data_IF_831976443904
#
_entry.id   IF_831976443904
#
_cell.length_a   1.000
_cell.length_b   1.000
_cell.length_c   1.000
_cell.angle_alpha   90.00
_cell.angle_beta   90.00
_cell.angle_gamma   90.00
#
_symmetry.space_group_name_H-M   'P 1'
#
loop_
_entity.id
_entity.type
_entity.pdbx_description
1 polymer ?
#
# COMPACT_ATOMS: atom_id res chain seq x y z
N UNK A 1 28.56 -6.21 6.67
CA UNK A 1 29.12 -6.27 5.05
C UNK A 1 28.32 -4.98 4.46
N UNK A 2 29.55 -3.69 4.60
CA UNK A 2 28.92 -2.64 4.09
C UNK A 2 29.11 -2.64 2.81
N UNK A 3 28.48 -3.45 2.08
CA UNK A 3 28.44 -3.27 0.41
C UNK A 3 27.96 -1.60 -0.13
N UNK A 4 28.87 -1.15 -0.93
CA UNK A 4 28.92 0.19 -0.96
C UNK A 4 27.83 0.31 -1.94
N UNK A 5 26.51 0.94 -1.73
CA UNK A 5 25.27 1.96 -2.64
C UNK A 5 26.55 3.46 -2.91
N UNK A 6 27.46 3.14 -3.41
CA UNK A 6 28.18 4.33 -4.11
C UNK A 6 27.42 3.91 -6.00
N UNK A 7 26.78 5.24 -6.27
CA UNK A 7 26.44 5.21 -7.50
C UNK A 7 25.17 4.44 -8.27
N UNK A 8 24.40 5.53 -8.19
CA UNK A 8 23.11 4.84 -8.66
C UNK A 8 22.69 5.61 -9.70
N UNK A 9 23.67 5.24 -10.81
CA UNK A 9 23.76 5.93 -12.13
C UNK A 9 23.91 4.78 -13.03
N UNK A 10 23.02 4.43 -14.15
CA UNK A 10 22.58 3.33 -15.05
C UNK A 10 22.04 1.87 -14.74
N UNK A 11 21.20 1.61 -13.59
CA UNK A 11 20.63 0.54 -13.67
C UNK A 11 19.81 0.31 -14.75
N UNK A 12 19.43 -0.48 -14.95
CA UNK A 12 18.49 -1.28 -15.80
C UNK A 12 17.49 -1.96 -15.36
N UNK A 13 16.07 -1.75 -15.01
CA UNK A 13 14.69 -2.78 -14.77
C UNK A 13 14.26 -3.10 -15.74
N UNK A 14 14.32 -4.55 -16.15
CA UNK A 14 14.11 -5.52 -17.07
C UNK A 14 13.14 -6.53 -16.33
N UNK A 15 11.66 -6.35 -17.16
CA UNK A 15 10.45 -6.77 -16.99
C UNK A 15 10.34 -7.97 -18.29
N UNK A 16 11.14 -9.20 -18.19
CA UNK A 16 11.29 -10.09 -19.50
C UNK A 16 10.75 -11.22 -18.99
N UNK A 17 9.81 -12.66 -20.23
CA UNK A 17 10.52 -13.71 -19.68
C UNK A 17 11.90 -14.35 -19.27
N UNK A 18 11.89 -15.06 -18.35
CA UNK A 18 13.01 -15.78 -17.65
C UNK A 18 14.01 -16.16 -18.36
N UNK A 19 13.58 -17.05 -19.29
CA UNK A 19 14.64 -17.89 -20.23
C UNK A 19 15.37 -16.73 -21.04
N UNK A 20 14.31 -14.83 -21.58
CA UNK A 20 15.16 -13.79 -22.32
C UNK A 20 16.44 -13.17 -21.02
N UNK A 21 15.22 -13.14 -20.15
CA UNK A 21 16.44 -12.07 -19.15
C UNK A 21 18.05 -13.12 -18.86
N UNK A 22 17.95 -14.60 -18.67
CA UNK A 22 19.06 -15.74 -18.77
C UNK A 22 19.88 -15.45 -20.00
N UNK A 23 19.10 -14.96 -21.20
CA UNK A 23 19.83 -15.24 -22.09
C UNK A 23 21.12 -13.65 -22.46
N UNK A 24 20.09 -12.58 -21.99
CA UNK A 24 20.53 -10.95 -21.96
C UNK A 24 21.66 -11.35 -20.73
N UNK A 25 21.53 -12.15 -19.48
CA UNK A 25 22.57 -11.75 -18.63
C UNK A 25 23.97 -12.81 -19.42
N UNK A 26 23.82 -13.52 -19.90
CA UNK A 26 24.68 -14.29 -20.52
C UNK A 26 25.56 -13.84 -21.77
N UNK A 27 24.47 -12.61 -22.62
CA UNK A 27 25.27 -12.33 -23.94
C UNK A 27 25.51 -10.91 -23.72
N UNK A 28 25.45 -10.19 -22.42
CA UNK A 28 25.59 -9.05 -22.49
C UNK A 28 26.40 -8.86 -21.20
N UNK A 29 27.12 -8.08 -21.57
CA UNK A 29 28.41 -7.90 -19.71
C UNK A 29 27.68 -7.25 -18.42
N UNK A 30 26.50 -7.43 -18.68
CA UNK A 30 25.32 -6.56 -17.22
C UNK A 30 25.66 -7.23 -15.97
N UNK A 31 25.99 -6.39 -15.06
CA UNK A 31 26.58 -7.05 -13.99
C UNK A 31 24.83 -7.45 -13.41
N UNK A 32 24.37 -8.33 -13.22
CA UNK A 32 23.01 -8.44 -12.58
C UNK A 32 23.22 -8.77 -11.32
N UNK A 33 22.14 -7.66 -10.55
CA UNK A 33 22.33 -7.30 -9.10
C UNK A 33 21.61 -8.26 -8.73
N UNK A 34 21.93 -9.24 -8.50
CA UNK A 34 21.01 -10.32 -7.67
C UNK A 34 19.43 -10.57 -7.84
N UNK A 35 18.89 -11.55 -8.35
CA UNK A 35 17.60 -11.55 -8.43
C UNK A 35 17.00 -11.34 -7.27
N UNK A 36 15.60 -10.86 -6.96
CA UNK A 36 15.09 -10.34 -5.80
C UNK A 36 14.46 -11.44 -5.14
N UNK A 37 15.60 -11.49 -3.79
CA UNK A 37 15.09 -12.55 -3.02
C UNK A 37 13.53 -12.78 -2.55
N UNK A 38 12.81 -13.57 -2.28
CA UNK A 38 11.52 -13.99 -2.03
C UNK A 38 11.72 -14.09 -0.53
N UNK A 39 10.23 -14.17 0.06
CA UNK A 39 10.34 -14.21 1.27
C UNK A 39 10.13 -16.05 1.69
N UNK A 40 10.69 -16.61 2.20
CA UNK A 40 10.40 -18.31 2.55
C UNK A 40 10.46 -18.24 4.14
N UNK A 41 9.88 -17.31 4.66
CA UNK A 41 8.88 -17.18 5.45
C UNK A 41 8.46 -16.57 6.28
N UNK A 42 6.90 -17.34 6.75
CA UNK A 42 5.91 -16.23 6.91
C UNK A 42 5.62 -16.63 8.50
N UNK A 43 5.23 -15.54 8.99
CA UNK A 43 4.40 -15.42 10.35
C UNK A 43 3.36 -15.51 10.31
N UNK A 44 2.12 -16.45 10.96
CA UNK A 44 1.21 -16.62 11.03
C UNK A 44 0.48 -16.41 12.14
N UNK A 45 -0.49 -16.69 12.54
CA UNK A 45 -1.37 -16.15 14.12
C UNK A 45 -2.39 -17.65 14.29
N UNK A 46 -1.75 -18.47 14.91
CA UNK A 46 -2.16 -19.59 15.68
C UNK A 46 -3.26 -19.45 16.92
N UNK A 47 -3.87 -19.87 16.95
CA UNK A 47 -5.11 -20.32 18.42
C UNK A 47 -4.30 -21.29 19.65
N UNK A 48 -3.85 -20.44 20.39
CA UNK A 48 -3.75 -21.01 21.64
C UNK A 48 -4.57 -21.23 22.74
N UNK A 49 -4.72 -22.21 23.40
CA UNK A 49 -5.77 -22.50 25.28
C UNK A 49 -5.94 -21.32 25.55
N UNK A 50 -4.87 -20.15 25.61
CA UNK A 50 -4.45 -18.50 26.36
C UNK A 50 -4.49 -17.19 25.21
N UNK A 51 -4.90 -17.48 23.94
CA UNK A 51 -4.55 -16.26 22.93
C UNK A 51 -4.00 -16.95 21.84
N UNK A 52 -4.18 -15.97 20.47
CA UNK A 52 -2.92 -16.27 19.35
C UNK A 52 -1.82 -15.68 19.51
N UNK A 53 -0.57 -16.80 19.30
CA UNK A 53 0.49 -16.46 19.04
C UNK A 53 0.97 -16.50 17.67
N UNK A 54 2.33 -15.52 17.49
CA UNK A 54 2.49 -15.74 15.84
C UNK A 54 3.72 -17.06 16.32
N UNK A 55 3.50 -18.12 14.67
CA UNK A 55 4.56 -19.02 14.16
C UNK A 55 5.15 -19.22 13.10
N UNK A 56 6.30 -18.89 12.88
CA UNK A 56 6.88 -18.96 11.60
C UNK A 56 6.38 -20.55 10.95
N UNK A 57 6.17 -20.16 9.60
CA UNK A 57 6.11 -21.34 8.43
C UNK A 57 7.11 -21.42 6.94
N UNK A 58 7.36 -21.91 6.99
CA UNK A 58 8.26 -21.87 5.92
C UNK A 58 7.12 -21.64 4.15
N UNK A 59 7.35 -20.76 3.37
CA UNK A 59 7.49 -20.75 2.11
C UNK A 59 7.77 -21.19 1.06
N UNK A 60 7.26 -22.27 0.06
CA UNK A 60 7.68 -22.53 -1.34
C UNK A 60 8.51 -21.20 -2.22
N UNK A 61 9.35 -21.48 -2.74
CA UNK A 61 9.71 -20.47 -4.00
C UNK A 61 8.74 -20.41 -4.62
N UNK A 62 8.51 -19.04 -4.75
CA UNK A 62 7.37 -18.88 -5.84
C UNK A 62 7.30 -19.62 -6.95
N UNK A 63 6.35 -19.79 -7.56
CA UNK A 63 6.26 -20.22 -8.92
C UNK A 63 5.47 -19.95 -9.83
N UNK A 64 5.86 -18.44 -10.60
CA UNK A 64 5.08 -17.93 -11.78
C UNK A 64 4.20 -18.29 -12.34
N UNK A 65 3.68 -18.10 -12.79
CA UNK A 65 2.39 -17.92 -14.27
C UNK A 65 3.23 -18.51 -15.12
N UNK A 66 2.86 -19.35 -16.00
CA UNK A 66 3.08 -19.54 -17.55
C UNK A 66 3.14 -18.05 -18.12
N UNK A 67 4.53 -17.56 -18.82
CA UNK A 67 4.13 -16.25 -19.62
C UNK A 67 4.70 -14.98 -18.33
N UNK A 68 4.94 -15.25 -17.17
CA UNK A 68 5.01 -14.05 -16.14
C UNK A 68 6.37 -13.24 -16.74
N UNK A 69 6.35 -12.20 -16.73
CA UNK A 69 7.37 -11.33 -16.77
C UNK A 69 8.61 -11.56 -15.32
N UNK A 70 9.65 -11.83 -15.18
CA UNK A 70 10.58 -11.35 -13.87
C UNK A 70 11.20 -10.17 -14.26
N UNK A 71 11.36 -9.29 -13.19
CA UNK A 71 12.11 -8.20 -13.17
C UNK A 71 13.16 -8.93 -12.93
N UNK A 72 14.30 -8.02 -13.67
CA UNK A 72 15.97 -7.81 -12.83
C UNK A 72 16.24 -6.63 -13.10
N UNK A 73 16.82 -6.33 -12.46
CA UNK A 73 18.20 -5.58 -12.08
C UNK A 73 19.18 -5.67 -12.27
N UNK A 74 19.67 -5.01 -14.30
CA UNK A 74 20.83 -4.91 -14.21
C UNK A 74 21.80 -3.63 -13.73
N UNK A 75 22.80 -3.39 -13.91
CA UNK A 75 24.11 -2.38 -14.37
C UNK A 75 24.35 -2.56 -15.75
N UNK A 76 24.07 -1.42 -16.22
CA UNK A 76 24.55 -1.07 -18.07
C UNK A 76 25.65 0.08 -18.23
N UNK A 77 26.76 0.36 -18.62
CA UNK A 77 27.43 1.35 -18.30
C UNK A 77 28.03 1.94 -20.06
N UNK A 78 27.34 2.87 -20.09
CA UNK A 78 28.02 3.68 -21.76
C UNK A 78 27.16 2.81 -23.03
N UNK A 79 28.33 2.47 -23.75
CA UNK A 79 27.61 2.09 -25.28
C UNK A 79 27.01 0.19 -25.15
N UNK A 80 26.90 0.12 -24.14
CA UNK A 80 26.45 -1.47 -24.05
C UNK A 80 24.85 -0.73 -23.87
N UNK A 81 24.45 -0.31 -23.52
CA UNK A 81 23.06 0.05 -23.16
C UNK A 81 22.65 -0.22 -24.82
N UNK A 82 22.75 0.54 -25.95
CA UNK A 82 21.70 0.90 -26.91
C UNK A 82 22.07 -0.63 -27.59
N UNK A 83 23.06 -1.61 -27.63
CA UNK A 83 23.47 -2.75 -27.73
C UNK A 83 22.38 -3.34 -27.25
N UNK A 84 22.01 -3.84 -26.15
CA UNK A 84 21.30 -4.71 -25.26
C UNK A 84 19.45 -4.01 -25.72
N UNK A 85 19.38 -2.66 -25.64
CA UNK A 85 17.95 -2.47 -26.21
C UNK A 85 17.38 -2.82 -27.42
N UNK A 86 18.64 -2.68 -29.06
CA UNK A 86 18.90 -3.24 -29.97
C UNK A 86 18.73 -4.91 -29.78
N UNK A 87 19.18 -5.35 -28.87
CA UNK A 87 18.88 -6.75 -28.56
C UNK A 87 17.58 -7.05 -28.11
N UNK A 88 17.29 -6.90 -27.19
CA UNK A 88 15.87 -6.81 -26.76
C UNK A 88 14.92 -6.77 -27.66
N UNK A 89 15.57 -5.09 -28.41
CA UNK A 89 13.70 -5.16 -29.36
C UNK A 89 13.80 -6.07 -30.53
N UNK A 90 15.10 -6.97 -30.87
CA UNK A 90 15.15 -8.35 -31.91
C UNK A 90 14.87 -9.47 -31.51
N UNK A 91 13.97 -9.26 -30.05
CA UNK A 91 13.87 -11.05 -29.79
C UNK A 91 12.58 -10.85 -30.34
N UNK A 92 11.55 -9.67 -30.51
CA UNK A 92 10.02 -10.15 -30.73
C UNK A 92 9.08 -10.51 -29.59
N UNK A 93 9.66 -10.52 -28.57
CA UNK A 93 9.01 -10.75 -26.76
C UNK A 93 8.89 -9.55 -26.42
N UNK A 94 7.66 -9.90 -25.40
CA UNK A 94 7.30 -8.48 -24.22
C UNK A 94 8.49 -8.43 -23.49
N UNK A 95 9.31 -6.97 -23.90
CA UNK A 95 10.32 -6.66 -22.98
C UNK A 95 9.61 -5.15 -22.21
N UNK A 96 9.82 -4.78 -20.75
CA UNK A 96 9.79 -3.62 -20.51
C UNK A 96 11.11 -3.27 -20.02
N UNK A 97 11.96 -2.37 -20.17
CA UNK A 97 12.79 -2.11 -19.69
C UNK A 97 13.31 -0.59 -19.47
N UNK A 98 13.96 -0.32 -18.41
CA UNK A 98 13.93 1.49 -18.00
C UNK A 98 15.60 1.63 -17.90
N UNK A 99 15.69 2.84 -18.32
CA UNK A 99 17.36 3.34 -17.32
C UNK A 99 16.91 4.13 -16.48
N UNK A 100 17.59 4.16 -15.63
CA UNK A 100 17.73 4.73 -14.09
C UNK A 100 18.71 5.21 -13.88
N UNK A 101 18.64 6.55 -15.11
CA UNK A 101 18.92 7.79 -15.34
C UNK A 101 18.52 8.52 -14.32
N UNK A 102 17.54 8.22 -13.57
CA UNK A 102 17.25 9.25 -12.63
C UNK A 102 16.21 8.30 -11.09
N UNK A 103 17.43 7.64 -10.04
CA UNK A 103 16.83 7.84 -8.84
C UNK A 103 17.34 8.98 -8.60
N UNK A 104 16.85 9.97 -9.65
CA UNK A 104 16.48 11.25 -8.04
C UNK A 104 15.71 11.05 -7.27
N UNK A 105 16.26 10.82 -6.26
CA UNK A 105 15.16 11.50 -5.36
C UNK A 105 13.96 11.39 -5.44
N UNK A 106 13.08 10.46 -5.95
CA UNK A 106 11.44 10.20 -5.82
C UNK A 106 11.24 10.31 -4.09
N UNK A 107 11.26 11.06 -3.68
CA UNK A 107 10.82 11.42 -2.41
C UNK A 107 8.73 11.44 -2.91
N UNK A 108 7.94 10.54 -3.01
CA UNK A 108 6.56 11.29 -2.40
C UNK A 108 5.85 10.15 -2.47
N UNK A 109 6.13 8.71 -1.64
CA UNK A 109 4.97 8.25 -1.02
C UNK A 109 4.95 8.88 0.29
N UNK A 110 4.18 10.05 0.14
CA UNK A 110 4.27 11.70 1.06
C UNK A 110 2.70 10.75 1.51
N UNK A 111 3.09 10.02 2.77
CA UNK A 111 2.38 10.18 4.23
C UNK A 111 2.40 11.72 4.97
N UNK A 112 1.90 12.44 4.24
CA UNK A 112 1.27 13.55 4.68
C UNK A 112 -0.09 13.38 5.93
N UNK A 113 0.23 12.97 7.05
CA UNK A 113 -0.88 13.95 7.26
C UNK A 113 -0.69 15.75 8.01
N UNK A 114 -1.64 16.41 7.84
CA UNK A 114 -1.66 17.42 8.11
C UNK A 114 -1.84 18.15 9.23
N UNK A 115 -2.74 17.33 9.81
CA UNK A 115 -3.00 18.19 11.39
C UNK A 115 -3.35 16.71 12.02
N UNK A 116 -2.22 16.70 13.51
CA UNK A 116 -1.01 17.38 13.32
C UNK A 116 0.05 16.43 12.39
N UNK A 117 0.97 16.95 12.38
CA UNK A 117 2.17 16.13 11.29
C UNK A 117 2.43 14.69 11.55
N UNK A 118 2.62 15.31 13.39
CA UNK A 118 3.00 13.93 14.36
C UNK A 118 1.54 13.43 14.76
N UNK A 119 1.92 12.41 14.92
CA UNK A 119 0.05 11.74 15.70
C UNK A 119 -0.03 11.98 17.17
N UNK A 120 -1.47 12.02 17.28
CA UNK A 120 -1.39 12.67 19.31
C UNK A 120 -1.71 11.50 19.26
N UNK A 121 -0.66 10.93 20.83
CA UNK A 121 -0.68 9.65 21.68
C UNK A 121 -2.34 10.11 22.49
N UNK A 122 -2.89 8.86 22.63
CA UNK A 122 -3.53 8.71 23.13
C UNK A 122 -3.94 7.48 24.04
N UNK A 123 -3.17 7.69 25.56
CA UNK A 123 -2.77 6.47 26.57
C UNK A 123 -4.00 6.17 26.89
N UNK A 124 -4.92 6.87 27.43
CA UNK A 124 -6.11 6.40 27.97
C UNK A 124 -7.01 5.87 27.20
N UNK A 125 -6.67 5.80 25.77
CA UNK A 125 -7.96 5.53 24.93
C UNK A 125 -7.73 3.85 24.72
N UNK A 126 -8.95 2.86 24.63
CA UNK A 126 -8.67 1.43 24.57
C UNK A 126 -9.49 0.97 23.14
N UNK A 127 -10.17 -0.36 23.47
CA UNK A 127 -10.83 -0.92 21.93
C UNK A 127 -12.03 -0.26 22.00
N UNK A 128 -13.02 0.37 23.00
CA UNK A 128 -14.62 1.01 22.73
C UNK A 128 -13.92 2.55 22.46
N UNK A 129 -13.08 2.97 22.50
CA UNK A 129 -12.67 4.09 21.78
C UNK A 129 -12.35 4.27 20.43
N UNK A 130 -11.72 3.41 20.43
CA UNK A 130 -11.14 2.92 18.79
C UNK A 130 -12.22 2.80 17.87
N UNK A 131 -13.52 1.97 18.54
CA UNK A 131 -14.94 1.49 17.99
C UNK A 131 -16.02 2.62 17.85
N UNK A 132 -15.73 3.11 18.90
CA UNK A 132 -16.54 4.29 19.07
C UNK A 132 -16.41 5.90 18.23
N UNK A 133 -15.38 5.30 17.34
CA UNK A 133 -14.88 7.10 16.46
C UNK A 133 -15.87 7.09 15.70
N UNK A 134 -16.40 8.45 15.73
CA UNK A 134 -17.23 9.15 14.83
C UNK A 134 -17.52 8.64 13.06
N UNK A 135 -16.13 8.41 12.61
CA UNK A 135 -15.74 7.81 11.30
C UNK A 135 -16.49 6.46 10.76
N UNK A 136 -16.71 5.52 12.38
CA UNK A 136 -17.23 4.18 11.52
C UNK A 136 -18.76 4.66 11.57
N UNK A 137 -19.17 5.75 11.83
CA UNK A 137 -20.55 5.93 11.80
C UNK A 137 -20.79 5.98 10.61
N UNK A 138 -20.06 7.15 10.06
CA UNK A 138 -19.65 8.03 8.70
C UNK A 138 -19.91 7.45 7.59
N UNK A 139 -19.07 5.79 7.56
CA UNK A 139 -18.76 5.15 7.10
C UNK A 139 -20.22 3.79 6.39
N UNK A 140 -20.76 4.32 7.81
CA UNK A 140 -22.42 2.97 7.77
C UNK A 140 -22.00 2.06 8.53
N UNK A 141 -21.13 1.49 9.31
CA UNK A 141 -20.51 0.66 9.95
C UNK A 141 -21.45 0.16 11.47
N UNK A 142 -22.07 1.27 12.12
CA UNK A 142 -22.95 1.10 13.01
C UNK A 142 -23.93 0.62 12.72
N UNK A 143 -24.63 1.36 11.39
CA UNK A 143 -25.90 0.96 10.89
C UNK A 143 -26.02 -0.72 10.34
N UNK A 144 -25.01 -1.13 9.96
CA UNK A 144 -25.01 -2.27 9.46
C UNK A 144 -24.18 -3.54 10.54
N UNK A 145 -24.26 -3.05 11.78
CA UNK A 145 -23.91 -3.69 12.64
C UNK A 145 -24.84 -4.40 13.70
N UNK A 146 -26.34 -2.87 13.27
CA UNK A 146 -27.26 -3.54 13.99
C UNK A 146 -27.98 -3.92 13.06
N UNK A 147 -27.59 -4.32 12.16
CA UNK A 147 -28.92 -5.69 11.33
C UNK A 147 -28.51 -6.71 11.79
N UNK A 148 -29.60 -7.69 11.61
CA UNK A 148 -29.65 -9.03 12.18
C UNK A 148 -28.90 -10.05 11.69
N UNK A 149 -27.85 -9.85 10.25
CA UNK A 149 -27.19 -10.29 9.42
C UNK A 149 -26.64 -9.03 8.76
N UNK A 150 -24.80 -9.07 8.85
CA UNK A 150 -24.11 -8.88 7.67
C UNK A 150 -23.40 -9.65 7.18
N UNK A 151 -22.65 -9.91 6.03
CA UNK A 151 -20.99 -10.36 5.77
C UNK A 151 -20.44 -9.33 6.51
N UNK A 152 -19.62 -10.13 6.75
CA UNK A 152 -18.14 -9.71 7.48
C UNK A 152 -16.75 -9.85 6.72
N UNK A 153 -16.88 -10.46 5.58
CA UNK A 153 -15.63 -10.25 4.61
C UNK A 153 -14.79 -11.92 4.88
N UNK A 154 -15.95 -13.04 5.07
CA UNK A 154 -15.55 -14.08 4.94
C UNK A 154 -15.06 -15.03 3.34
N UNK A 155 -14.07 -15.69 3.31
CA UNK A 155 -13.10 -16.08 2.34
C UNK A 155 -12.41 -15.02 1.75
N UNK A 156 -12.30 -13.57 1.98
CA UNK A 156 -11.89 -12.62 1.33
C UNK A 156 -10.42 -12.36 1.93
N UNK A 157 -9.86 -12.52 0.91
CA UNK A 157 -8.46 -12.06 1.57
C UNK A 157 -7.82 -10.45 1.24
N UNK A 158 -7.22 -9.64 2.38
CA UNK A 158 -7.35 -8.16 2.31
C UNK A 158 -5.24 -8.48 2.34
N UNK A 159 -4.67 -7.83 1.32
CA UNK A 159 -3.44 -7.99 0.98
C UNK A 159 -2.38 -6.80 1.09
N UNK A 160 -2.27 -6.24 2.42
CA UNK A 160 -2.04 -4.67 2.63
C UNK A 160 -0.33 -5.00 2.54
N UNK A 161 0.04 -4.03 1.63
CA UNK A 161 1.36 -3.61 0.84
C UNK A 161 1.91 -2.49 2.10
N UNK A 162 2.84 -2.47 2.72
CA UNK A 162 2.87 -1.58 3.84
C UNK A 162 4.56 -1.43 4.87
N UNK A 163 4.53 -1.08 5.72
CA UNK A 163 5.60 -0.97 6.74
C UNK A 163 4.79 -2.00 7.66
N UNK A 164 6.07 -2.03 8.66
CA UNK A 164 5.87 -3.42 9.96
C UNK A 164 6.85 -3.27 10.64
N UNK A 165 6.64 -3.93 12.02
CA UNK A 165 7.72 -3.79 12.68
C UNK A 165 8.28 -5.06 12.41
N UNK A 166 9.81 -5.24 12.87
CA UNK A 166 10.76 -6.20 12.70
C UNK A 166 10.34 -7.36 13.27
N UNK A 167 10.57 -8.61 13.10
CA UNK A 167 10.15 -9.74 13.68
C UNK A 167 11.46 -10.18 14.60
N UNK A 168 10.75 -10.48 16.04
CA UNK A 168 11.85 -10.89 16.63
C UNK A 168 11.55 -12.77 16.35
N UNK A 169 12.55 -13.34 17.81
CA UNK A 169 12.35 -14.92 17.62
C UNK A 169 11.44 -15.09 18.12
N UNK A 170 10.55 -14.76 18.73
CA UNK A 170 8.90 -14.69 19.00
C UNK A 170 8.07 -14.34 17.77
N UNK A 171 8.98 -13.59 16.53
CA UNK A 171 7.96 -13.86 15.79
C UNK A 171 7.16 -11.73 16.08
N UNK A 172 6.15 -11.32 14.63
CA UNK A 172 6.37 -9.66 15.20
C UNK A 172 5.66 -9.24 16.45
N UNK A 173 6.18 -8.39 16.76
CA UNK A 173 5.95 -7.38 18.21
C UNK A 173 4.69 -6.55 18.10
N UNK A 174 3.44 -7.54 17.55
CA UNK A 174 2.19 -7.21 17.68
C UNK A 174 1.65 -7.81 17.81
N UNK A 175 -0.08 -7.69 18.33
CA UNK A 175 -0.98 -8.05 18.07
C UNK A 175 -1.70 -9.30 17.39
N UNK A 176 -1.59 -10.58 17.48
CA UNK A 176 -2.14 -11.14 16.28
C UNK A 176 -3.36 -11.57 15.98
N UNK A 177 -3.88 -10.92 16.68
CA UNK A 177 -5.44 -10.84 16.17
C UNK A 177 -5.79 -9.61 14.93
N UNK A 178 -5.12 -8.86 14.76
CA UNK A 178 -4.62 -7.73 13.51
C UNK A 178 -4.76 -8.48 12.51
N UNK A 179 -4.01 -9.18 12.51
CA UNK A 179 -3.27 -10.14 11.30
C UNK A 179 -3.13 -11.60 11.20
N UNK A 180 -3.54 -11.95 9.72
CA UNK A 180 -3.89 -13.54 9.73
C UNK A 180 -2.30 -14.01 9.56
N UNK A 181 -1.86 -13.16 8.60
CA UNK A 181 -0.56 -13.44 8.05
C UNK A 181 0.66 -12.30 8.02
N UNK A 182 1.72 -12.29 8.51
CA UNK A 182 2.42 -11.22 8.24
C UNK A 182 4.06 -11.97 7.89
N UNK A 183 4.40 -11.34 6.47
CA UNK A 183 5.29 -11.54 5.53
C UNK A 183 6.49 -10.13 5.43
N UNK A 184 7.59 -10.50 5.97
CA UNK A 184 8.86 -9.54 6.26
C UNK A 184 9.69 -9.71 4.72
N UNK A 185 9.25 -8.59 3.67
CA UNK A 185 10.25 -8.37 2.13
C UNK A 185 11.33 -8.58 2.43
N UNK A 186 12.48 -9.43 2.08
CA UNK A 186 13.64 -9.50 1.97
C UNK A 186 14.75 -8.54 2.01
N UNK A 187 14.30 -7.56 0.83
CA UNK A 187 14.81 -6.43 0.43
C UNK A 187 14.41 -5.41 0.92
N UNK A 188 15.01 -4.28 1.36
CA UNK A 188 14.33 -3.07 1.31
C UNK A 188 15.22 -1.87 1.10
N UNK A 189 14.50 -0.89 0.91
CA UNK A 189 15.44 0.10 0.53
C UNK A 189 16.32 1.14 1.83
N UNK A 190 17.62 0.97 1.91
CA UNK A 190 18.31 1.61 3.00
C UNK A 190 17.90 2.82 3.33
N UNK A 191 17.58 3.36 4.72
CA UNK A 191 16.97 4.38 5.21
C UNK A 191 17.74 5.92 5.35
N UNK A 192 19.03 5.78 5.22
CA UNK A 192 20.24 6.61 5.10
C UNK A 192 20.35 7.45 3.54
N UNK A 193 19.28 6.87 2.76
CA UNK A 193 19.84 7.38 1.16
C UNK A 193 19.78 8.57 1.12
N UNK A 194 20.35 9.50 0.11
CA UNK A 194 19.93 10.81 0.09
C UNK A 194 18.48 10.89 -0.62
N UNK A 195 18.35 9.72 -1.29
CA UNK A 195 16.68 10.49 -2.30
C UNK A 195 15.76 9.86 -1.47
N UNK A 196 16.19 9.56 0.16
CA UNK A 196 15.33 9.26 0.99
C UNK A 196 15.35 10.90 2.00
N UNK A 197 15.78 11.64 1.78
CA UNK A 197 15.95 12.79 2.64
C UNK A 197 14.58 13.94 2.32
N UNK A 198 14.34 14.25 3.10
CA UNK A 198 13.10 15.67 3.53
C UNK A 198 13.68 16.63 1.98
N UNK A 199 12.59 17.04 0.99
CA UNK A 199 13.08 17.58 0.30
C UNK A 199 13.08 19.40 1.22
N UNK A 200 13.62 20.11 1.56
CA UNK A 200 13.22 21.65 1.87
C UNK A 200 12.06 22.30 1.05
N UNK A 201 10.97 22.62 1.99
CA UNK A 201 10.08 23.22 1.42
C UNK A 201 10.69 24.51 0.87
N UNK A 202 10.88 25.02 -1.11
CA UNK A 202 11.47 26.24 -0.97
C UNK A 202 10.65 27.46 0.09
N UNK A 203 11.10 28.36 0.69
CA UNK A 203 11.12 29.12 1.10
C UNK A 203 9.76 29.92 0.76
N UNK A 204 8.51 30.27 1.26
CA UNK A 204 7.37 30.75 0.78
C UNK A 204 7.71 32.43 0.09
N UNK A 205 7.65 31.95 -1.44
CA UNK A 205 7.03 33.12 -2.21
C UNK A 205 5.59 33.48 -1.86
N UNK A 206 4.87 34.04 -1.59
CA UNK A 206 3.54 34.50 -1.59
C UNK A 206 3.01 34.20 -2.57
N UNK A 207 2.48 33.14 -2.96
CA UNK A 207 1.57 33.15 -3.86
C UNK A 207 0.08 33.87 -3.29
N UNK A 208 0.02 34.51 -3.71
CA UNK A 208 -1.23 35.99 -3.32
C UNK A 208 -2.88 35.14 -3.22
N UNK A 209 -2.90 33.54 -3.48
CA UNK A 209 -3.91 33.02 -2.89
C UNK A 209 -4.12 32.96 -1.42
N UNK A 210 -5.29 33.55 -0.91
CA UNK A 210 -5.39 33.52 0.51
C UNK A 210 -4.56 32.02 1.02
N UNK A 211 -3.41 31.80 1.68
CA UNK A 211 -3.17 30.70 2.48
C UNK A 211 -3.84 30.28 3.42
N UNK A 212 -4.11 29.26 3.29
CA UNK A 212 -5.43 28.72 4.55
C UNK A 212 -4.38 27.76 5.45
N UNK A 213 -4.00 29.22 6.23
CA UNK A 213 -3.11 29.27 7.48
C UNK A 213 -3.36 27.92 7.78
N UNK A 214 -2.12 26.85 7.66
CA UNK A 214 -2.28 25.53 8.86
C UNK A 214 -2.55 25.63 10.09
N UNK A 215 -3.70 24.81 11.19
CA UNK A 215 -4.14 24.77 12.32
C UNK A 215 -2.38 24.36 12.97
N UNK A 216 -1.67 25.24 14.13
CA UNK A 216 -0.68 24.57 14.53
C UNK A 216 -1.19 24.01 16.00
N UNK A 217 -1.22 22.74 16.12
CA UNK A 217 -1.56 21.63 17.19
C UNK A 217 -0.41 21.73 18.30
N UNK A 218 -0.29 22.64 19.61
CA UNK A 218 0.04 22.40 20.57
C UNK A 218 -0.34 21.69 21.44
N UNK A 219 0.69 20.15 21.72
CA UNK A 219 -0.35 19.10 22.83
C UNK A 219 1.40 18.46 23.26
N UNK A 220 1.15 18.25 24.39
CA UNK A 220 2.41 17.47 25.33
C UNK A 220 2.00 16.25 24.27
N UNK A 221 0.75 15.78 24.12
CA UNK A 221 0.64 14.20 23.36
C UNK A 221 1.28 14.16 22.18
N UNK A 222 1.18 14.95 21.48
CA UNK A 222 2.08 15.73 20.06
C UNK A 222 3.34 14.56 20.22
N UNK A 223 3.41 13.38 19.00
CA UNK A 223 4.83 12.66 18.87
C UNK A 223 6.08 13.50 18.70
N UNK A 224 6.92 13.19 19.34
CA UNK A 224 8.21 13.61 18.44
C UNK A 224 8.67 13.06 17.13
N UNK A 225 9.68 12.77 16.79
CA UNK A 225 10.78 12.79 15.47
C UNK A 225 10.85 11.04 15.49
N UNK A 226 11.69 11.17 16.98
CA UNK A 226 11.31 9.60 17.52
C UNK A 226 10.29 8.77 17.80
N UNK A 227 9.45 9.44 18.06
CA UNK A 227 8.42 8.53 18.48
C UNK A 227 7.22 8.37 16.81
N UNK A 228 7.44 9.66 15.78
CA UNK A 228 7.38 9.14 14.75
C UNK A 228 7.54 7.85 13.84
N UNK A 229 8.77 8.02 13.80
CA UNK A 229 9.71 6.82 13.55
C UNK A 229 9.20 5.65 14.04
N UNK A 230 9.01 5.39 15.25
CA UNK A 230 8.44 4.42 15.86
C UNK A 230 6.70 3.73 15.27
N UNK A 231 6.11 5.01 15.36
CA UNK A 231 4.80 4.53 14.44
C UNK A 231 4.53 4.67 12.94
N UNK A 232 5.68 5.26 12.20
CA UNK A 232 5.79 4.79 10.89
C UNK A 232 6.05 3.20 10.94
N UNK A 233 6.79 2.66 11.46
CA UNK A 233 6.87 1.44 11.67
C UNK A 233 6.13 0.40 11.84
N UNK A 234 4.71 0.90 12.32
CA UNK A 234 3.85 0.48 12.97
C UNK A 234 2.47 0.50 11.30
N UNK A 235 2.51 1.21 10.79
CA UNK A 235 1.43 1.86 9.73
C UNK A 235 0.79 0.86 9.14
N UNK A 236 1.84 0.00 8.89
CA UNK A 236 0.70 -1.22 7.96
C UNK A 236 -0.12 -2.03 9.31
N UNK A 237 -0.03 -2.04 10.09
CA UNK A 237 -0.30 -2.70 11.69
C UNK A 237 -2.28 -1.56 11.76
N UNK A 238 -1.66 -0.63 11.95
CA UNK A 238 -2.68 0.64 12.11
C UNK A 238 -3.80 0.41 10.84
N UNK A 239 -3.41 0.51 9.74
CA UNK A 239 -3.53 -0.11 8.49
C UNK A 239 -4.65 -1.51 8.16
N UNK A 240 -4.15 -2.43 8.85
CA UNK A 240 -4.91 -3.93 9.48
C UNK A 240 -5.66 -3.60 10.39
N UNK A 241 -5.77 -2.81 11.38
CA UNK A 241 -6.89 -2.60 12.34
C UNK A 241 -8.00 -1.78 12.05
N UNK A 242 -8.09 -0.90 11.09
CA UNK A 242 -9.14 -0.13 10.34
C UNK A 242 -9.80 -1.28 9.13
N UNK A 243 -9.03 -2.51 8.50
CA UNK A 243 -9.84 -3.37 7.97
C UNK A 243 -10.45 -4.35 8.47
N UNK A 244 -9.77 -5.05 9.68
CA UNK A 244 -10.14 -6.10 11.21
C UNK A 244 -11.62 -5.35 11.43
N UNK A 245 -11.66 -4.04 11.83
CA UNK A 245 -12.78 -3.26 12.22
C UNK A 245 -14.01 -3.31 11.46
N UNK A 246 -13.81 -3.64 10.02
CA UNK A 246 -15.13 -3.01 8.86
C UNK A 246 -15.20 -4.48 8.47
N UNK A 247 -14.55 -5.41 7.99
CA UNK A 247 -14.27 -6.92 7.49
C UNK A 247 -13.43 -7.93 8.46
N UNK A 248 -14.26 -7.74 9.75
CA UNK A 248 -13.34 -8.68 10.60
C UNK A 248 -13.18 -10.30 10.46
N UNK A 249 -13.71 -10.94 9.39
CA UNK A 249 -14.19 -12.37 9.35
C UNK A 249 -12.90 -12.04 7.36
N UNK A 250 -12.46 -10.96 7.22
CA UNK A 250 -11.46 -11.16 6.45
C UNK A 250 -9.98 -11.71 6.72
N UNK A 251 -9.60 -12.35 5.64
CA UNK A 251 -8.03 -12.88 5.85
C UNK A 251 -6.89 -12.12 5.66
N UNK A 252 -6.37 -11.55 6.43
CA UNK A 252 -5.80 -10.23 6.54
C UNK A 252 -3.89 -10.71 6.24
N UNK A 253 -3.70 -10.41 5.42
CA UNK A 253 -2.04 -10.60 5.10
C UNK A 253 -0.95 -8.94 4.86
N UNK A 254 -0.07 -9.06 5.54
CA UNK A 254 0.32 -7.96 5.49
C UNK A 254 1.81 -8.41 5.07
N UNK A 255 2.15 -7.85 4.55
CA UNK A 255 3.08 -7.39 3.84
C UNK A 255 4.58 -6.36 3.85
N UNK A 256 5.65 -6.38 5.04
CA UNK A 256 6.13 -5.67 5.39
C UNK A 256 7.48 -5.04 3.99
N UNK A 257 6.44 -4.21 2.73
CA UNK A 257 7.68 -4.12 1.80
C UNK A 257 7.99 -2.33 2.26
N UNK A 258 7.76 -1.78 2.77
CA UNK A 258 8.27 -0.46 2.73
C UNK A 258 8.95 -0.48 4.18
N UNK A 259 10.24 0.35 3.98
CA UNK A 259 10.96 0.62 4.56
C UNK A 259 10.66 1.52 6.67
N UNK A 260 11.55 1.65 7.55
CA UNK A 260 10.81 3.08 8.35
C UNK A 260 10.40 4.37 8.33
N UNK A 261 11.13 5.03 7.16
CA UNK A 261 10.65 5.88 6.34
C UNK A 261 9.71 5.77 5.75
N UNK A 262 8.98 4.97 5.39
CA UNK A 262 7.90 4.84 4.37
C UNK A 262 8.28 4.61 3.02
N UNK A 263 9.38 4.36 2.96
CA UNK A 263 9.87 4.10 1.06
C UNK A 263 10.25 2.69 1.23
N UNK A 264 9.59 2.48 -0.03
CA UNK A 264 10.04 1.13 -1.54
C UNK A 264 10.70 1.56 -2.86
N UNK A 265 11.42 0.64 -3.23
CA UNK A 265 11.25 0.82 -4.67
C UNK A 265 9.96 0.17 -5.17
N UNK A 266 10.13 0.83 -6.48
CA UNK A 266 8.71 0.61 -7.48
C UNK A 266 8.63 -0.94 -7.92
N UNK A 267 9.68 -1.78 -8.22
CA UNK A 267 9.75 -3.05 -8.44
C UNK A 267 9.68 -3.85 -7.56
N UNK A 268 10.29 -3.33 -6.30
CA UNK A 268 9.79 -4.23 -4.77
C UNK A 268 8.38 -4.60 -4.65
N UNK A 269 7.76 -3.49 -4.72
CA UNK A 269 6.26 -3.75 -4.50
C UNK A 269 5.30 -4.30 -5.97
N UNK A 270 5.72 -4.25 -7.28
CA UNK A 270 5.59 -4.64 -8.24
C UNK A 270 5.58 -6.63 -8.00
N UNK A 271 7.27 -6.79 -7.59
CA UNK A 271 6.91 -8.10 -7.32
C UNK A 271 6.59 -8.46 -5.92
N UNK A 272 6.39 -7.71 -4.59
CA UNK A 272 5.71 -8.53 -3.84
C UNK A 272 3.82 -8.77 -4.07
N UNK A 273 3.33 -7.70 -5.15
CA UNK A 273 1.90 -7.95 -5.59
C UNK A 273 2.00 -9.06 -6.19
N UNK A 274 3.06 -9.32 -7.15
CA UNK A 274 2.93 -10.72 -7.89
C UNK A 274 3.32 -12.28 -7.23
N UNK A 275 4.05 -11.65 -6.37
CA UNK A 275 4.62 -13.25 -5.42
C UNK A 275 3.25 -13.28 -4.72
N UNK A 276 2.40 -12.51 -3.59
CA UNK A 276 0.95 -12.78 -3.56
C UNK A 276 0.17 -13.33 -3.87
N UNK A 277 -0.28 -12.70 -5.76
CA UNK A 277 -0.65 -13.59 -6.64
C UNK A 277 -0.81 -14.61 -6.68
N UNK A 278 1.00 -15.32 -6.71
CA UNK A 278 0.87 -16.36 -7.12
C UNK A 278 1.08 -17.28 -5.53
N UNK A 279 1.27 -17.10 -4.83
CA UNK A 279 0.86 -17.91 -3.52
C UNK A 279 -0.94 -18.17 -3.30
N UNK A 280 -1.47 -17.38 -3.51
CA UNK A 280 -3.03 -17.47 -3.71
C UNK A 280 -3.26 -18.43 -4.83
N UNK A 281 -2.81 -18.98 -6.06
CA UNK A 281 -3.02 -19.77 -6.76
C UNK A 281 -2.25 -21.47 -6.72
N UNK A 282 -0.89 -21.24 -5.74
CA UNK A 282 -0.45 -22.33 -5.24
C UNK A 282 -0.15 -22.53 -3.85
N UNK A 283 -1.49 -22.47 -2.96
CA UNK A 283 -1.54 -22.30 -1.80
C UNK A 283 -1.13 -23.13 -0.65
N UNK A 284 -0.23 -22.24 0.51
CA UNK A 284 0.26 -23.42 1.74
C UNK A 284 -0.52 -23.31 2.74
N UNK A 285 -1.11 -23.95 3.40
CA UNK A 285 -2.20 -24.75 4.15
C UNK A 285 -1.74 -23.59 5.38
N UNK A 286 -2.40 -23.19 6.19
CA UNK A 286 -2.21 -22.94 7.35
C UNK A 286 -2.45 -24.11 8.43
N UNK A 287 -1.40 -24.36 9.39
CA UNK A 287 -0.96 -25.53 10.36
C UNK A 287 -2.61 -25.86 11.05
N UNK A 288 -2.72 -24.85 11.50
CA UNK A 288 -4.11 -25.32 12.62
C UNK A 288 -5.53 -25.79 11.61
N UNK A 289 -5.76 -25.21 10.15
CA UNK A 289 -6.88 -24.87 9.92
C UNK A 289 -7.06 -25.44 8.74
N UNK A 290 -5.68 -26.11 8.15
CA UNK A 290 -5.50 -26.85 6.42
C UNK A 290 -6.42 -25.05 5.69
N UNK A 291 -6.27 -24.26 5.83
CA UNK A 291 -7.04 -23.21 4.87
C UNK A 291 -5.65 -22.74 4.77
N UNK A 292 -5.96 -22.42 2.90
CA UNK A 292 -4.94 -21.64 2.39
C UNK A 292 -4.49 -20.12 3.68
N UNK A 293 -3.18 -19.67 3.29
CA UNK A 293 -2.65 -18.63 4.24
C UNK A 293 -2.96 -17.30 2.84
N UNK A 294 -2.54 -17.91 1.95
CA UNK A 294 -4.11 -16.31 0.71
C UNK A 294 -4.83 -17.42 0.06
N UNK A 295 -6.14 -16.47 0.17
CA UNK A 295 -7.24 -17.14 -1.11
C UNK A 295 -7.44 -16.11 -1.92
N UNK A 296 -7.92 -16.32 -3.26
CA UNK A 296 -9.16 -15.68 -3.74
C UNK A 296 -10.49 -15.29 -3.10
N UNK A 297 -11.15 -14.46 -3.54
CA UNK A 297 -10.31 -13.07 -4.11
C UNK A 297 -9.70 -11.90 -3.39
N UNK A 298 -8.62 -11.45 -4.08
CA UNK A 298 -7.75 -10.62 -3.59
C UNK A 298 -7.83 -9.21 -3.46
N UNK A 299 -7.87 -8.14 -2.43
CA UNK A 299 -8.17 -7.22 -2.09
C UNK A 299 -6.91 -6.70 -1.80
N UNK A 300 -6.08 -5.94 -2.45
CA UNK A 300 -4.81 -5.38 -2.37
C UNK A 300 -4.80 -3.71 -1.73
N UNK A 301 -4.74 -3.55 -0.69
CA UNK A 301 -4.29 -2.47 0.29
C UNK A 301 -3.27 -1.42 0.06
N UNK A 302 -3.10 -0.71 -1.34
CA UNK A 302 -1.93 -0.09 -1.54
C UNK A 302 -1.84 1.31 -0.90
N UNK A 303 -1.86 1.33 0.22
CA UNK A 303 -1.48 2.41 1.09
C UNK A 303 -0.40 3.39 1.05
N UNK A 304 0.14 3.77 -0.19
CA UNK A 304 0.98 4.21 -0.85
C UNK A 304 1.11 4.90 -2.13
N UNK A 305 2.20 6.01 -2.46
CA UNK A 305 2.12 6.40 -3.84
C UNK A 305 3.16 6.46 -4.53
N UNK A 306 3.19 6.87 -5.63
CA UNK A 306 4.36 6.80 -6.52
C UNK A 306 4.12 8.27 -6.91
N UNK A 307 4.78 9.65 -6.69
CA UNK A 307 4.52 11.16 -7.38
C UNK A 307 5.30 10.82 -9.06
N UNK A 308 4.06 11.36 -9.55
CA UNK A 308 3.53 10.87 -11.31
C UNK A 308 4.16 12.57 -11.24
N UNK A 309 6.06 12.37 -11.68
CA UNK A 309 6.58 14.05 -12.51
C UNK A 309 6.25 13.40 -13.73
N UNK A 310 5.59 12.69 -14.69
CA UNK A 310 5.25 12.35 -15.99
C UNK A 310 4.71 10.85 -16.04
N UNK A 311 3.46 10.95 -16.86
CA UNK A 311 2.47 9.37 -17.28
C UNK A 311 2.92 8.82 -17.96
N UNK A 312 4.75 9.04 -18.73
CA UNK A 312 5.31 8.31 -19.69
C UNK A 312 6.75 7.97 -18.70
N UNK A 313 6.84 8.17 -17.64
CA UNK A 313 8.22 7.43 -17.00
C UNK A 313 8.09 6.46 -16.85
N UNK A 314 8.97 5.38 -16.93
CA UNK A 314 9.09 3.70 -17.25
C UNK A 314 8.81 3.09 -15.74
N UNK A 315 8.80 4.00 -14.56
CA UNK A 315 8.35 2.88 -13.24
C UNK A 315 6.40 3.43 -13.27
N UNK A 316 5.77 4.53 -13.70
CA UNK A 316 4.59 4.56 -13.98
C UNK A 316 4.41 2.96 -15.02
N UNK A 317 4.91 2.78 -15.97
CA UNK A 317 4.54 1.89 -17.09
C UNK A 317 4.71 0.81 -16.26
N UNK A 318 5.59 0.10 -15.76
CA UNK A 318 5.86 -1.24 -15.11
C UNK A 318 4.69 -1.17 -13.59
N UNK A 319 4.73 -0.48 -13.24
CA UNK A 319 3.71 -0.68 -12.04
C UNK A 319 2.40 -0.84 -13.14
N UNK A 320 1.83 -0.24 -14.03
CA UNK A 320 -0.17 -0.28 -14.50
C UNK A 320 0.14 -1.54 -14.89
N UNK A 321 1.94 -2.13 -15.88
CA UNK A 321 1.43 -3.57 -16.04
C UNK A 321 1.06 -4.28 -15.19
N UNK A 322 1.68 -4.15 -14.05
CA UNK A 322 1.79 -5.12 -13.00
C UNK A 322 0.36 -5.17 -12.07
N UNK A 323 -0.31 -3.61 -12.51
CA UNK A 323 -1.73 -3.63 -11.83
C UNK A 323 -2.85 -4.32 -12.66
N UNK A 324 -2.40 -3.78 -14.08
CA UNK A 324 -3.45 -4.70 -15.02
C UNK A 324 -3.59 -6.12 -15.20
N UNK A 325 -2.17 -6.51 -14.68
CA UNK A 325 -2.07 -8.40 -14.65
C UNK A 325 -2.91 -8.62 -13.87
N UNK A 326 -2.73 -7.74 -12.24
CA UNK A 326 -3.08 -8.66 -11.59
C UNK A 326 -4.71 -8.29 -11.44
N UNK A 327 -5.30 -7.36 -11.82
CA UNK A 327 -6.65 -6.98 -12.00
C UNK A 327 -7.00 -7.54 -13.05
N UNK A 328 -6.85 -8.50 -14.52
CA UNK A 328 -7.28 -9.40 -15.06
C UNK A 328 -6.83 -10.65 -14.59
N UNK A 329 -5.99 -10.90 -13.30
CA UNK A 329 -6.82 -12.13 -12.65
C UNK A 329 -7.81 -11.85 -11.40
N UNK A 330 -8.24 -10.73 -11.88
CA UNK A 330 -9.74 -10.96 -10.44
C UNK A 330 -9.02 -10.29 -9.50
N UNK A 331 -7.54 -9.62 -9.51
CA UNK A 331 -7.83 -8.78 -7.75
C UNK A 331 -8.42 -7.72 -8.16
N UNK A 332 -8.62 -6.70 -6.62
CA UNK A 332 -8.88 -5.81 -6.74
C UNK A 332 -8.24 -4.56 -6.19
N UNK A 333 -7.64 -3.48 -6.40
CA UNK A 333 -6.67 -2.44 -5.69
C UNK A 333 -7.39 -1.06 -5.48
N UNK A 334 -7.13 -1.44 -4.20
CA UNK A 334 -7.54 -0.14 -3.12
C UNK A 334 -6.72 0.74 -3.04
N UNK A 335 -6.19 1.82 -3.08
CA UNK A 335 -5.07 2.84 -3.64
C UNK A 335 -5.63 4.44 -2.38
N UNK A 336 -4.73 4.73 -1.93
CA UNK A 336 -4.41 5.91 -1.34
C UNK A 336 -4.07 6.84 -2.35
N UNK A 337 -4.81 8.32 -2.32
CA UNK A 337 -5.16 9.54 -3.29
C UNK A 337 -3.55 9.55 -2.93
N UNK A 338 -2.88 9.88 -1.99
CA UNK A 338 -2.03 10.89 -1.65
C UNK A 338 -2.00 11.97 -0.95
N UNK A 339 -1.57 12.76 -0.04
CA UNK A 339 -1.15 13.82 0.82
C UNK A 339 -0.62 15.23 0.33
N UNK A 340 -0.23 15.71 -0.72
CA UNK A 340 0.43 16.54 -1.42
C UNK A 340 -0.42 17.96 -1.48
N UNK A 341 -2.09 17.62 -1.53
CA UNK A 341 -3.05 18.48 -1.82
C UNK A 341 -2.72 20.11 -1.24
N UNK A 342 -2.71 20.09 0.46
CA UNK A 342 -2.38 21.19 1.20
C UNK A 342 -3.43 22.16 0.47
N UNK A 343 -4.71 21.53 0.34
CA UNK A 343 -5.78 22.85 0.24
C UNK A 343 -5.82 23.30 -1.19
N UNK A 344 -5.17 22.87 -2.05
CA UNK A 344 -4.77 22.69 -3.61
C UNK A 344 -5.64 21.73 -4.24
N UNK A 345 -5.96 21.81 -5.32
CA UNK A 345 -6.39 20.40 -6.60
C UNK A 345 -5.16 19.53 -6.41
N UNK A 346 -4.90 18.49 -6.40
CA UNK A 346 -3.91 18.20 -6.62
C UNK A 346 -4.19 16.97 -7.06
N UNK A 347 -3.34 16.07 -8.35
CA UNK A 347 -4.22 14.85 -8.94
C UNK A 347 -3.64 13.43 -7.92
N UNK A 348 -4.40 12.15 -7.76
CA UNK A 348 -4.04 11.09 -7.15
C UNK A 348 -2.26 10.63 -7.64
N UNK A 349 -1.73 9.80 -6.73
CA UNK A 349 -0.77 9.51 -7.38
C UNK A 349 -0.71 7.87 -7.68
N UNK A 350 0.43 7.40 -8.32
CA UNK A 350 -0.27 6.26 -8.61
C UNK A 350 0.22 4.90 -8.12
N UNK A 351 -0.31 4.16 -7.85
CA UNK A 351 -1.59 3.47 -8.71
C UNK A 351 -2.16 4.38 -8.97
N UNK A 352 -3.34 4.94 -7.75
CA UNK A 352 -5.11 5.33 -7.79
C UNK A 352 -4.96 6.19 -8.84
N UNK A 353 -4.11 7.06 -9.65
CA UNK A 353 -4.34 7.85 -10.78
C UNK A 353 -4.43 6.71 -12.34
N UNK A 354 -4.08 5.27 -11.88
CA UNK A 354 -4.70 4.31 -12.83
C UNK A 354 -6.15 4.30 -12.87
N UNK A 355 -6.78 3.90 -12.13
CA UNK A 355 -8.00 3.84 -11.77
C UNK A 355 -9.04 5.31 -12.00
N UNK A 356 -8.21 6.44 -11.60
CA UNK A 356 -9.00 7.82 -11.60
C UNK A 356 -9.01 8.21 -13.30
N UNK A 357 -7.84 7.73 -14.31
CA UNK A 357 -7.71 8.03 -15.78
C UNK A 357 -8.05 6.99 -16.63
N UNK A 358 -8.21 5.57 -15.82
CA UNK A 358 -8.67 4.88 -16.60
C UNK A 358 -7.49 4.29 -17.80
N UNK A 359 -6.20 4.33 -17.76
CA UNK A 359 -5.55 3.89 -18.32
C UNK A 359 -5.39 2.85 -18.74
N UNK A 360 -6.23 1.35 -18.20
CA UNK A 360 -6.72 0.57 -19.39
C UNK A 360 -8.14 0.20 -18.19
N UNK A 361 -8.46 -0.84 -18.97
CA UNK A 361 -9.80 -0.91 -19.63
C UNK A 361 -9.85 -1.97 -17.76
N UNK A 362 -8.72 -2.92 -17.63
CA UNK A 362 -8.73 -3.54 -16.07
C UNK A 362 -8.69 -2.80 -14.82
N UNK A 363 -7.57 -1.67 -15.20
CA UNK A 363 -7.71 -0.42 -14.16
C UNK A 363 -8.77 0.59 -13.62
N UNK A 364 -9.47 0.56 -14.96
CA UNK A 364 -10.41 1.28 -14.92
C UNK A 364 -11.25 0.82 -13.97
N UNK A 365 -11.95 -0.87 -14.39
CA UNK A 365 -12.99 -0.98 -13.20
C UNK A 365 -12.36 -1.70 -12.63
N UNK A 366 -11.48 -2.18 -11.62
CA UNK A 366 -10.65 -2.52 -10.87
C UNK A 366 -9.50 -1.76 -9.68
N UNK A 367 -8.94 -1.01 -10.02
CA UNK A 367 -8.62 0.22 -9.35
C UNK A 367 -9.86 1.33 -8.76
N UNK A 368 -9.55 1.34 -6.98
CA UNK A 368 -10.32 2.01 -7.12
C UNK A 368 -9.24 3.29 -5.81
N UNK A 369 -9.03 4.60 -6.32
CA UNK A 369 -8.92 5.56 -5.79
C UNK A 369 -9.57 5.85 -4.93
N UNK A 370 -8.77 6.36 -3.27
CA UNK A 370 -9.20 6.85 -2.03
C UNK A 370 -8.76 7.66 -1.85
N UNK A 371 -9.65 9.35 -1.58
CA UNK A 371 -9.11 10.29 -1.05
C UNK A 371 -9.47 10.24 0.67
N UNK A 372 -9.11 11.12 1.38
CA UNK A 372 -9.33 11.21 2.34
C UNK A 372 -10.23 12.11 2.64
N UNK A 373 -11.33 12.33 3.67
CA UNK A 373 -12.30 13.29 4.39
C UNK A 373 -12.21 13.35 5.66
N UNK A 374 -13.20 13.97 6.28
CA UNK A 374 -13.47 13.91 7.60
C UNK A 374 -14.64 13.11 7.76
N UNK A 375 -15.21 13.09 9.06
CA UNK A 375 -16.02 12.39 9.78
C UNK A 375 -17.15 13.76 9.79
N UNK A 376 -16.89 14.99 10.26
CA UNK A 376 -17.52 16.02 10.12
C UNK A 376 -17.95 16.86 8.73
N UNK A 377 -17.18 16.84 8.22
CA UNK A 377 -17.30 16.97 6.21
C UNK A 377 -17.05 15.92 5.25
N UNK A 378 -18.04 15.10 5.32
CA UNK A 378 -17.41 14.12 4.74
C UNK A 378 -17.77 13.60 3.00
N UNK A 379 -18.09 14.48 2.49
CA UNK A 379 -18.13 14.95 1.23
C UNK A 379 -17.50 16.17 0.80
N UNK A 380 -16.18 16.28 1.59
CA UNK A 380 -15.16 17.14 1.22
C UNK A 380 -14.28 16.45 1.14
N UNK A 381 -12.90 16.66 0.72
CA UNK A 381 -11.68 16.82 0.97
C UNK A 381 -11.17 17.31 1.34
N UNK A 382 -10.56 16.23 3.08
CA UNK A 382 -9.87 16.55 3.55
C UNK A 382 -8.71 17.53 3.49
N UNK A 383 -8.12 18.45 3.93
CA UNK A 383 -7.10 19.80 3.62
C UNK A 383 -5.82 18.81 2.73
N UNK A 384 -5.27 17.97 3.10
CA UNK A 384 -4.60 17.31 2.60
C UNK A 384 -4.52 16.70 1.50
N UNK A 385 -6.07 16.13 1.29
CA UNK A 385 -6.13 15.09 0.49
C UNK A 385 -6.11 15.31 -0.90
N UNK A 386 -5.70 14.13 -1.45
CA UNK A 386 -5.27 14.50 -3.31
C UNK A 386 -6.44 14.39 -3.58
N UNK A 387 -6.84 14.83 -5.08
CA UNK A 387 -7.85 13.98 -5.71
C UNK A 387 -8.22 13.03 -6.40
N UNK A 388 -9.71 12.42 -6.00
CA UNK A 388 -9.93 10.45 -6.86
C UNK A 388 -11.61 10.47 -6.41
N UNK A 389 -11.62 9.83 -6.95
CA UNK A 389 -13.19 9.58 -7.36
C UNK A 389 -14.23 9.53 -6.02
N UNK A 390 -13.28 8.28 -5.20
CA UNK A 390 -14.07 8.29 -4.31
C UNK A 390 -13.42 9.02 -2.57
N UNK A 391 -14.22 8.96 -1.46
CA UNK A 391 -13.61 9.65 -0.14
C UNK A 391 -14.21 8.64 0.66
N UNK A 392 -13.21 8.54 1.81
CA UNK A 392 -13.74 7.90 2.75
C UNK A 392 -13.18 8.55 4.08
N UNK A 393 -13.52 8.62 5.63
CA UNK A 393 -12.76 8.63 6.32
C UNK A 393 -11.56 8.55 6.46
N UNK A 394 -10.61 9.84 6.40
CA UNK A 394 -8.99 9.57 6.52
C UNK A 394 -8.92 11.01 7.78
N UNK A 395 -9.13 11.88 8.30
CA UNK A 395 -8.62 12.53 9.47
C UNK A 395 -9.42 11.96 10.16
N UNK A 396 -8.14 13.00 11.55
CA UNK A 396 -8.30 12.55 12.69
C UNK A 396 -9.02 11.30 13.75
N UNK A 397 -8.99 10.05 12.88
CA UNK A 397 -8.59 8.41 13.40
C UNK A 397 -8.25 8.36 14.37
N UNK A 398 -8.77 7.25 15.25
CA UNK A 398 -8.34 6.44 16.23
C UNK A 398 -7.49 5.50 15.71
N UNK A 399 -6.51 5.15 15.69
CA UNK A 399 -5.55 4.11 15.14
C UNK A 399 -4.98 3.33 16.24
N UNK A 400 -4.84 1.83 15.50
CA UNK A 400 -4.04 0.61 17.05
C UNK A 400 -3.12 0.62 16.13
N UNK A 401 -1.89 0.64 17.16
CA UNK A 401 -0.35 0.33 16.79
C UNK A 401 -0.14 -1.29 17.03
N UNK A 402 -1.36 -2.19 17.71
CA UNK A 402 -1.48 -3.42 17.85
C UNK A 402 -0.92 -3.73 18.62
N UNK A 403 -0.22 -2.48 19.68
CA UNK A 403 1.27 -3.14 20.90
C UNK A 403 1.50 -1.26 21.47
N UNK A 404 1.55 -1.69 22.31
CA UNK A 404 2.12 -0.17 22.99
C UNK A 404 3.97 0.57 22.86
N UNK A 405 3.17 0.95 21.65
CA UNK A 405 4.80 2.21 21.29
C UNK A 405 4.53 3.71 21.61
N UNK A 406 5.82 4.03 22.24
CA UNK A 406 6.27 5.36 23.01
C UNK A 406 5.30 5.99 23.79
N UNK A 407 4.67 5.03 24.61
CA UNK A 407 4.20 5.14 25.77
C UNK A 407 1.93 4.87 25.61
N UNK A 408 2.33 4.63 23.98
CA UNK A 408 0.08 4.66 23.69
C UNK A 408 0.09 3.43 22.49
N UNK A 409 -0.90 2.21 23.00
CA UNK A 409 -1.03 1.95 21.89
C UNK A 409 -2.04 2.38 21.07
N UNK A 410 -2.84 3.36 21.56
CA UNK A 410 -4.23 3.88 20.58
C UNK A 410 -2.93 5.44 20.12
N UNK A 411 -3.48 5.95 18.87
CA UNK A 411 -3.03 7.81 18.69
C UNK A 411 -4.06 7.97 17.28
N UNK A 412 -3.96 9.37 17.60
CA UNK A 412 -4.58 10.43 16.60
C UNK A 412 -4.07 10.20 15.64
N UNK A 413 -4.57 10.12 13.94
CA UNK A 413 -3.45 10.35 12.93
C UNK A 413 -4.44 10.47 11.71
N UNK A 414 -4.11 10.98 10.63
CA UNK A 414 -4.56 11.43 9.44
C UNK A 414 -3.60 10.86 8.00
N UNK A 415 -5.00 10.29 7.43
CA UNK A 415 -3.88 9.79 5.97
C UNK A 415 -4.87 9.33 4.88
N UNK A 416 -4.69 9.47 3.72
CA UNK A 416 -5.57 8.81 2.65
C UNK A 416 -5.23 7.17 2.88
N UNK A 417 -4.19 6.69 3.10
CA UNK A 417 -3.73 5.45 3.47
C UNK A 417 -4.95 4.90 4.32
N UNK A 418 -5.34 5.58 5.79
CA UNK A 418 -6.34 4.62 6.47
C UNK A 418 -7.42 5.32 5.98
N UNK A 419 -7.99 6.31 4.70
CA UNK A 419 -9.14 6.14 4.42
C UNK A 419 -8.98 5.14 3.04
N UNK A 420 -7.94 4.64 2.46
CA UNK A 420 -7.79 3.30 1.96
C UNK A 420 -8.18 1.87 2.43
N UNK A 421 -7.88 1.58 3.69
CA UNK A 421 -8.01 0.82 4.76
C UNK A 421 -9.41 0.10 4.70
N UNK A 422 -10.18 1.73 5.43
CA UNK A 422 -11.51 1.79 5.45
C UNK A 422 -12.27 0.99 4.09
N UNK A 423 -12.59 1.46 3.39
CA UNK A 423 -12.84 1.45 1.75
C UNK A 423 -12.30 -0.19 1.32
N UNK A 424 -10.98 -0.64 1.50
CA UNK A 424 -10.20 -2.02 1.49
C UNK A 424 -11.31 -3.43 2.84
N UNK A 425 -11.99 -3.02 3.70
CA UNK A 425 -12.48 -2.96 4.39
C UNK A 425 -14.59 -3.62 3.72
N UNK A 426 -14.49 -2.40 2.77
CA UNK A 426 -16.11 -2.15 2.97
C UNK A 426 -16.11 -3.23 1.62
N UNK A 427 -14.97 -3.38 0.46
CA UNK A 427 -15.03 -4.30 -0.54
C UNK A 427 -14.63 -5.49 -0.38
N UNK A 428 -13.91 -6.05 0.64
CA UNK A 428 -14.04 -7.18 1.45
C UNK A 428 -15.27 -7.91 2.27
N UNK A 429 -15.97 -7.15 2.55
CA UNK A 429 -17.62 -7.69 2.94
C UNK A 429 -17.84 -7.42 1.31
N UNK A 430 -18.25 -6.53 1.35
CA UNK A 430 -19.14 -6.63 -0.91
C UNK A 430 -18.84 -8.13 -1.41
N UNK A 431 -17.47 -8.67 -1.78
CA UNK A 431 -16.85 -9.29 -2.13
C UNK A 431 -17.57 -10.80 -1.95
N UNK A 432 -17.58 -11.14 -0.57
CA UNK A 432 -17.74 -11.80 0.87
C UNK A 432 -19.38 -12.26 0.12
N UNK A 433 -20.44 -11.35 -0.39
CA UNK A 433 -21.75 -11.72 -0.71
C UNK A 433 -21.35 -12.23 -2.16
N UNK A 434 -20.55 -12.54 -2.90
CA UNK A 434 -20.20 -13.17 -4.26
C UNK A 434 -19.97 -12.05 -5.44
N UNK A 435 -19.86 -11.04 -4.88
CA UNK A 435 -19.72 -9.53 -6.02
C UNK A 435 -18.48 -9.55 -6.53
N UNK A 436 -18.54 -9.40 -8.18
CA UNK A 436 -17.22 -10.10 -9.17
C UNK A 436 -16.10 -8.63 -8.40
N UNK A 437 -14.71 -8.87 -8.46
CA UNK A 437 -13.85 -7.42 -8.26
C UNK A 437 -14.30 -6.85 -9.35
N UNK A 438 -14.66 -6.88 -11.08
CA UNK A 438 -15.05 -6.15 -11.86
C UNK A 438 -15.99 -5.46 -11.58
N UNK A 439 -16.78 -5.81 -11.07
CA UNK A 439 -18.22 -4.62 -10.41
C UNK A 439 -17.74 -4.20 -9.34
N UNK A 440 -16.72 -4.36 -8.60
CA UNK A 440 -16.84 -3.78 -6.97
C UNK A 440 -16.76 -1.78 -7.24
N UNK A 441 -16.07 -0.99 -8.09
CA UNK A 441 -16.52 0.04 -8.69
C UNK A 441 -17.31 0.45 -9.31
N UNK A 442 -17.72 -0.09 -10.29
CA UNK A 442 -19.26 0.30 -10.28
C UNK A 442 -20.36 0.25 -9.40
N UNK A 443 -20.26 -0.71 -8.28
CA UNK A 443 -20.78 -0.75 -7.35
C UNK A 443 -20.72 0.26 -6.43
N UNK A 444 -19.59 0.92 -5.88
CA UNK A 444 -19.19 1.79 -5.35
C UNK A 444 -19.59 3.27 -5.96
N UNK A 445 -19.56 3.57 -7.19
CA UNK A 445 -20.36 4.42 -7.93
C UNK A 445 -22.18 4.43 -7.88
N UNK A 446 -22.90 3.26 -7.46
CA UNK A 446 -23.67 2.96 -7.11
C UNK A 446 -24.56 3.42 -5.89
N UNK A 447 -23.45 2.99 -5.06
CA UNK A 447 -23.57 3.36 -3.40
C UNK A 447 -23.21 4.79 -2.73
N UNK A 448 -22.49 5.09 -2.86
CA UNK A 448 -21.30 6.24 -2.92
C UNK A 448 -22.33 7.42 -2.63
N UNK A 449 -22.43 8.04 -1.30
CA UNK A 449 -23.26 9.12 -1.26
C UNK A 449 -22.34 10.09 -2.28
N UNK A 450 -23.24 10.36 -3.23
CA UNK A 450 -22.95 12.13 -4.11
C UNK A 450 -22.59 13.35 -2.99
N UNK A 451 -21.13 13.77 -3.54
CA UNK A 451 -21.07 14.95 -2.56
C UNK A 451 -22.53 16.15 -3.27
N UNK A 452 -22.84 17.20 -2.39
CA UNK A 452 -23.62 18.42 -2.78
C UNK A 452 -23.13 19.55 -3.14
N UNK A 453 -21.72 19.27 -3.68
CA UNK A 453 -21.01 20.38 -4.07
C UNK A 453 -19.97 19.77 -5.43
N UNK A 454 -19.35 20.65 -6.06
CA UNK A 454 -19.09 20.79 -7.48
C UNK A 454 -17.43 19.98 -7.09
N UNK A 455 -16.91 20.67 -5.44
CA UNK A 455 -15.41 20.48 -5.27
C UNK A 455 -15.63 19.06 -4.28
N UNK A 456 -16.78 18.62 -4.37
CA UNK A 456 -16.79 17.22 -3.46
C UNK A 456 -16.12 16.34 -4.27
N UNK A 457 -16.43 14.81 -2.91
CA UNK A 457 -16.10 13.29 -3.06
C UNK A 457 -17.47 12.62 -3.22
N UNK A 458 -17.14 11.09 -3.74
CA UNK A 458 -18.02 10.51 -4.06
C UNK A 458 -17.99 9.59 -2.43
N UNK A 459 -18.57 10.14 -1.29
CA UNK A 459 -18.73 9.19 0.09
C UNK A 459 -18.63 7.68 -0.02
N UNK A 460 -17.81 7.13 0.45
CA UNK A 460 -18.06 5.49 0.70
C UNK A 460 -18.64 5.20 1.46
N UNK A 461 -19.96 4.19 1.37
CA UNK A 461 -20.74 3.85 2.41
C UNK A 461 -21.08 2.48 2.49
N UNK A 462 -20.67 1.14 3.08
CA UNK A 462 -20.81 -0.05 3.75
C UNK A 462 -22.36 -0.53 3.00
#
# INVERSE_FOLDING_TARGET
>A
MRRAWRYLRGHLLLAAPQDLLAEVERSHPLRCLEPCPFPREAYVARGTGRGRRWEAVRLPPPAPPPGALWVRRAVAEGAEEAELVAHLARSGRAVYGSLDLEVLGQLEVSHGSPTPDAAIRLPGADQAAFRAQPALAELGLWEADRAPWRPRGEGVTVVILDSGPEAGRAGPPFDPELVDVYVEWPQRLPEGLPVLAEIPEPDGSECGVVDRRRPVVWSPLLATDEQMRAYRAHHGVMVASLVRLVAPRAQIVLVRVLNGALGAATYEVVEAMRWVGALARSPVPHPDTGRPLVSAPLVYNLSLGVDRSQPETVQSCVLLLAVDELARQRALMVCAAGNLSQGRPENCLEPAAYGQFGDTLAAQTQVVPVAATSAAQPDRYAWFSNEAHFGAPGEDLVLDCGTEVAGSRYLRWSGTSFAAALVSGVLAVWLSTGLPPESAKARLWERARRPSRWDGVHAVRL
#
